data_IF_030149345510
#
_entry.id   IF_030149345510
#
_cell.length_a   1.000
_cell.length_b   1.000
_cell.length_c   1.000
_cell.angle_alpha   90.00
_cell.angle_beta   90.00
_cell.angle_gamma   90.00
#
_symmetry.space_group_name_H-M   'P 1'
#
loop_
_entity.id
_entity.type
_entity.pdbx_description
1 polymer ?
#
# COMPACT_ATOMS: atom_id res chain seq x y z
N UNK A 1 -9.00 -0.79 -0.24
CA UNK A 1 -8.85 0.09 -1.02
C UNK A 1 -10.40 0.94 -1.69
N UNK A 2 -11.61 0.37 -0.93
CA UNK A 2 -12.71 1.33 -0.63
C UNK A 2 -12.87 1.49 0.78
N UNK A 3 -14.56 1.92 0.82
CA UNK A 3 -14.66 1.78 2.38
C UNK A 3 -15.02 0.98 2.83
N UNK A 4 -15.69 -0.26 1.49
CA UNK A 4 -16.55 -1.59 1.99
C UNK A 4 -15.02 -2.27 2.65
N UNK A 5 -14.05 -2.34 2.49
CA UNK A 5 -12.78 -3.04 2.50
C UNK A 5 -12.34 -2.42 4.31
N UNK A 6 -12.70 -1.45 4.36
CA UNK A 6 -12.08 -0.74 5.59
C UNK A 6 -12.76 -1.20 6.81
N UNK A 7 -14.57 -1.16 6.32
CA UNK A 7 -15.61 -1.79 6.84
C UNK A 7 -15.26 -3.18 7.60
N UNK A 8 -14.93 -4.30 6.13
CA UNK A 8 -14.92 -5.21 6.40
C UNK A 8 -13.63 -5.68 7.96
N UNK A 9 -12.40 -4.72 6.98
CA UNK A 9 -11.46 -5.38 8.16
C UNK A 9 -11.56 -4.90 9.54
N UNK A 10 -12.58 -3.57 9.76
CA UNK A 10 -12.78 -3.59 11.45
C UNK A 10 -13.59 -4.52 12.04
N UNK A 11 -14.43 -5.03 11.14
CA UNK A 11 -15.74 -5.98 10.99
C UNK A 11 -14.96 -7.66 11.56
N UNK A 12 -14.06 -7.89 10.74
CA UNK A 12 -13.20 -8.69 11.28
C UNK A 12 -11.78 -8.52 12.36
N UNK A 13 -11.62 -7.74 11.83
CA UNK A 13 -10.33 -7.78 13.88
C UNK A 13 -11.17 -7.90 15.20
N UNK A 14 -13.12 -7.72 15.03
CA UNK A 14 -12.87 -8.15 16.21
C UNK A 14 -13.14 -9.43 16.65
N UNK A 15 -12.93 -10.30 15.72
CA UNK A 15 -13.50 -11.68 15.61
C UNK A 15 -11.80 -12.17 15.68
N UNK A 16 -10.85 -11.99 15.53
CA UNK A 16 -9.10 -12.13 15.67
C UNK A 16 -8.67 -11.52 16.90
N UNK A 17 -7.65 -12.07 17.03
CA UNK A 17 -6.35 -12.16 18.09
C UNK A 17 -5.19 -11.29 17.16
N UNK A 18 -4.75 -12.40 15.98
CA UNK A 18 -3.48 -12.07 15.23
C UNK A 18 -3.45 -11.49 14.12
N UNK A 19 -2.96 -10.48 13.80
CA UNK A 19 -3.09 -9.80 12.63
C UNK A 19 -2.33 -9.57 12.13
N UNK A 20 -1.52 -10.01 10.32
CA UNK A 20 -0.63 -9.32 9.95
C UNK A 20 -1.17 -8.44 8.97
N UNK A 21 -0.23 -7.38 8.78
CA UNK A 21 -0.53 -6.20 8.15
C UNK A 21 0.70 -6.28 6.64
N UNK A 22 0.49 -6.23 5.62
CA UNK A 22 2.01 -6.95 4.48
C UNK A 22 2.50 -5.22 4.17
N UNK A 23 2.83 -4.21 3.97
CA UNK A 23 3.80 -3.66 3.24
C UNK A 23 3.34 -2.40 4.51
N UNK A 24 4.70 -1.44 4.69
CA UNK A 24 5.16 -0.28 5.61
C UNK A 24 5.10 0.71 5.14
N UNK A 25 3.96 0.69 3.90
CA UNK A 25 3.70 2.52 3.33
C UNK A 25 2.73 3.14 4.08
N UNK A 26 2.01 4.36 3.35
CA UNK A 26 0.97 4.95 3.83
C UNK A 26 -0.04 4.12 4.58
N UNK A 27 -0.24 2.97 3.54
CA UNK A 27 -1.77 3.02 3.95
C UNK A 27 -1.69 1.57 4.79
N UNK A 28 -0.61 0.82 4.97
CA UNK A 28 0.57 -0.01 5.83
C UNK A 28 0.41 0.37 7.04
N UNK A 29 0.29 1.71 7.40
CA UNK A 29 0.60 2.40 8.59
C UNK A 29 -0.64 3.07 8.88
N UNK A 30 -1.42 3.66 8.32
CA UNK A 30 -3.10 3.78 8.80
C UNK A 30 -3.94 2.52 9.30
N UNK A 31 -3.56 1.73 8.53
CA UNK A 31 -3.84 0.21 9.25
C UNK A 31 -3.76 -0.32 10.33
N UNK A 32 -2.52 -0.25 10.51
CA UNK A 32 -2.06 -0.66 11.90
C UNK A 32 -2.08 0.49 12.77
N UNK A 33 -2.09 1.64 12.71
CA UNK A 33 -2.81 3.00 13.45
C UNK A 33 -4.77 2.71 13.95
N UNK A 34 -4.88 2.18 12.76
CA UNK A 34 -6.85 2.14 13.03
C UNK A 34 -7.23 0.53 13.52
N UNK A 35 -6.30 -0.22 13.80
CA UNK A 35 -6.47 -0.98 14.83
C UNK A 35 -5.11 -1.55 15.79
N UNK A 36 -4.65 -0.33 16.40
CA UNK A 36 -4.20 0.01 18.05
C UNK A 36 -5.40 -0.44 18.92
N UNK A 37 -5.34 -0.45 20.05
CA UNK A 37 -6.40 -0.19 20.83
C UNK A 37 -7.05 -1.32 21.39
N UNK A 38 -7.05 -2.16 20.08
CA UNK A 38 -8.25 -3.15 19.76
C UNK A 38 -7.86 -4.38 20.64
N UNK A 39 -6.76 -4.53 21.24
CA UNK A 39 -6.47 -5.41 22.15
C UNK A 39 -5.98 -6.85 21.04
N UNK A 40 -5.40 -6.54 20.07
CA UNK A 40 -4.71 -7.30 19.04
C UNK A 40 -3.18 -7.55 18.79
N UNK A 41 -2.92 -8.59 18.74
CA UNK A 41 -1.40 -9.16 18.11
C UNK A 41 -0.99 -8.27 16.72
N UNK A 42 -0.69 -7.58 16.87
CA UNK A 42 -0.53 -6.68 15.44
C UNK A 42 1.32 -7.20 14.96
N UNK A 43 1.31 -7.82 13.68
CA UNK A 43 2.34 -7.73 12.97
C UNK A 43 2.75 -7.19 11.83
N UNK A 44 3.70 -5.86 11.83
CA UNK A 44 3.98 -4.93 10.61
C UNK A 44 5.30 -5.78 9.72
N UNK A 45 4.69 -6.10 7.92
CA UNK A 45 5.88 -6.91 7.50
C UNK A 45 6.21 -6.07 6.20
N UNK A 46 7.67 -6.24 6.44
CA UNK A 46 8.21 -4.68 5.05
C UNK A 46 8.93 -5.51 4.53
N UNK A 47 9.41 -5.99 3.36
CA UNK A 47 10.26 -5.85 2.54
C UNK A 47 11.62 -4.88 2.75
N UNK A 48 11.17 -3.38 2.68
CA UNK A 48 12.49 -2.68 2.90
C UNK A 48 13.09 -2.80 4.58
N UNK A 49 13.70 -2.05 5.07
CA UNK A 49 14.82 -2.14 6.28
C UNK A 49 14.41 -1.25 7.12
N UNK A 50 13.09 -0.47 6.50
CA UNK A 50 12.59 0.76 7.36
C UNK A 50 11.13 0.92 7.24
N UNK A 51 10.33 1.74 7.88
CA UNK A 51 8.55 2.16 7.41
C UNK A 51 9.09 3.15 6.86
N UNK A 52 7.46 3.48 5.60
CA UNK A 52 7.58 4.69 5.11
C UNK A 52 8.65 4.18 4.24
N UNK A 53 9.56 3.52 3.33
CA UNK A 53 10.60 3.23 2.68
C UNK A 53 10.70 4.62 1.64
N UNK A 54 9.40 4.82 0.84
CA UNK A 54 9.42 6.32 0.09
C UNK A 54 9.39 7.73 0.56
N UNK A 55 8.62 7.87 1.93
CA UNK A 55 8.75 8.80 2.41
C UNK A 55 9.27 9.51 3.30
N UNK A 56 10.02 8.58 3.88
CA UNK A 56 10.96 9.09 5.49
C UNK A 56 12.75 8.34 4.93
N UNK A 57 13.74 9.60 5.31
CA UNK A 57 14.78 9.17 5.56
C UNK A 57 14.95 7.91 7.22
N UNK A 58 16.16 7.36 7.06
CA UNK A 58 16.29 6.29 8.14
C UNK A 58 16.44 6.51 9.48
N UNK A 59 16.55 8.10 9.91
CA UNK A 59 16.16 8.25 11.34
C UNK A 59 15.25 9.21 11.06
N UNK A 60 14.02 9.42 10.37
CA UNK A 60 12.71 9.65 10.48
C UNK A 60 11.86 8.35 10.83
N UNK A 61 12.59 7.22 10.43
CA UNK A 61 11.47 6.39 10.24
C UNK A 61 11.64 5.46 11.67
N UNK A 62 13.47 6.01 12.12
CA UNK A 62 13.48 4.70 13.46
C UNK A 62 12.59 5.49 14.59
N UNK A 63 11.87 7.04 14.85
CA UNK A 63 10.91 7.56 15.27
C UNK A 63 9.58 6.76 15.37
N UNK A 64 9.24 6.49 14.35
CA UNK A 64 8.20 5.67 14.39
C UNK A 64 7.91 4.29 14.52
N UNK A 65 9.37 3.62 14.06
CA UNK A 65 9.73 1.92 14.39
C UNK A 65 9.39 1.94 16.22
N UNK A 66 10.49 3.12 16.89
CA UNK A 66 9.85 3.29 18.15
C UNK A 66 8.54 3.34 18.89
N UNK A 67 8.09 4.16 18.19
CA UNK A 67 6.42 4.24 18.84
C UNK A 67 5.66 2.99 18.28
N UNK A 68 5.77 2.36 17.08
CA UNK A 68 5.05 1.04 16.99
C UNK A 68 5.85 0.35 17.65
N UNK A 69 6.72 -0.12 18.37
CA UNK A 69 7.59 -0.80 19.51
C UNK A 69 6.89 -0.94 20.61
N UNK A 70 6.82 0.06 21.08
CA UNK A 70 6.21 1.12 22.14
C UNK A 70 4.85 0.43 22.67
N UNK A 71 4.08 0.38 21.45
CA UNK A 71 2.27 0.37 21.48
C UNK A 71 2.04 -1.35 21.45
N UNK A 72 3.49 -1.83 21.13
CA UNK A 72 3.30 -3.17 21.07
C UNK A 72 3.32 -4.14 19.50
N UNK A 73 3.54 -3.25 18.73
CA UNK A 73 3.56 -3.94 17.05
C UNK A 73 4.78 -4.67 17.29
N UNK A 74 4.59 -5.76 16.92
CA UNK A 74 5.67 -6.87 15.71
C UNK A 74 6.19 -6.20 14.77
N UNK A 75 6.81 -5.62 14.22
CA UNK A 75 8.02 -5.03 13.30
C UNK A 75 8.90 -5.79 12.64
N UNK A 76 8.48 -6.44 11.16
CA UNK A 76 9.32 -7.66 10.23
C UNK A 76 9.98 -6.75 9.42
N UNK A 77 10.78 -6.50 9.70
CA UNK A 77 11.33 -5.52 8.38
C UNK A 77 12.81 -5.97 7.54
N UNK A 78 13.08 -5.80 6.25
CA UNK A 78 14.05 -6.51 5.73
C UNK A 78 13.26 -8.00 5.10
N UNK A 79 12.30 -7.98 5.60
CA UNK A 79 11.73 -9.62 4.83
C UNK A 79 10.59 -9.45 3.95
N UNK A 80 10.25 -10.78 3.23
CA UNK A 80 9.25 -10.73 2.16
C UNK A 80 8.41 -12.15 2.95
N UNK A 81 6.87 -11.82 2.58
CA UNK A 81 6.14 -13.18 2.35
C UNK A 81 6.28 -13.69 1.72
N UNK A 82 6.59 -15.00 2.03
CA UNK A 82 6.19 -16.19 0.79
C UNK A 82 5.19 -16.59 0.21
N UNK A 83 4.45 -17.49 1.65
CA UNK A 83 3.49 -17.85 1.92
C UNK A 83 2.38 -17.70 2.61
N UNK A 84 1.13 -18.19 2.29
CA UNK A 84 0.03 -17.64 3.31
C UNK A 84 -0.30 -19.14 3.75
N UNK A 85 -0.50 -19.49 5.13
CA UNK A 85 -1.17 -21.51 5.44
C UNK A 85 -2.59 -20.95 5.87
N UNK A 86 -3.64 -21.77 5.32
CA UNK A 86 -4.45 -21.87 5.96
C UNK A 86 -5.16 -22.76 6.49
N UNK A 87 -6.07 -22.87 7.28
CA UNK A 87 -6.86 -24.11 8.39
C UNK A 87 -7.53 -25.58 7.54
N UNK A 88 -8.14 -25.74 7.72
CA UNK A 88 -9.31 -26.78 6.80
C UNK A 88 -10.18 -26.21 6.42
N UNK A 89 -10.59 -24.92 7.14
CA UNK A 89 -11.81 -24.03 6.53
C UNK A 89 -11.60 -22.94 5.82
N UNK A 90 -10.04 -23.16 5.22
CA UNK A 90 -9.76 -22.28 4.28
C UNK A 90 -9.51 -20.79 4.93
N UNK A 91 -9.44 -20.42 6.09
CA UNK A 91 -9.25 -19.13 6.75
C UNK A 91 -7.50 -19.19 7.16
N UNK A 92 -6.89 -17.54 7.03
CA UNK A 92 -5.52 -17.79 7.66
C UNK A 92 -5.39 -18.62 8.79
N UNK A 93 -4.01 -19.12 8.70
CA UNK A 93 -3.75 -19.41 9.53
C UNK A 93 -2.61 -19.24 10.27
N UNK A 94 -1.13 -18.71 9.35
CA UNK A 94 -0.07 -18.37 9.69
C UNK A 94 0.26 -18.07 8.06
N UNK A 95 1.45 -16.85 7.94
CA UNK A 95 2.17 -16.48 7.32
C UNK A 95 3.79 -16.56 7.40
N UNK A 96 4.06 -17.40 6.11
CA UNK A 96 5.42 -17.63 6.20
C UNK A 96 6.33 -16.84 5.45
N UNK A 97 7.49 -16.27 5.79
CA UNK A 97 8.53 -15.13 5.92
C UNK A 97 9.80 -15.80 4.57
N UNK A 98 10.06 -15.63 3.68
CA UNK A 98 11.45 -16.29 3.17
C UNK A 98 12.46 -16.18 3.97
N UNK A 99 12.63 -16.05 5.75
CA UNK A 99 13.72 -16.75 6.27
C UNK A 99 12.94 -17.85 6.97
N UNK A 100 11.93 -18.34 6.67
CA UNK A 100 11.32 -19.96 7.43
C UNK A 100 10.56 -19.57 8.69
N UNK A 101 10.66 -18.27 9.03
CA UNK A 101 9.92 -17.77 10.17
C UNK A 101 8.47 -17.64 9.61
N UNK A 102 7.67 -18.21 11.02
CA UNK A 102 6.18 -18.41 10.79
C UNK A 102 5.27 -17.65 11.66
N UNK A 103 4.77 -16.65 10.96
CA UNK A 103 3.84 -15.76 12.00
C UNK A 103 2.16 -15.98 12.17
N UNK A 104 1.94 -16.38 12.84
CA UNK A 104 0.39 -16.88 13.37
C UNK A 104 -0.68 -15.51 13.07
N UNK A 105 -1.72 -15.72 12.15
CA UNK A 105 -2.75 -14.77 11.68
C UNK A 105 -3.73 -15.56 11.66
N UNK A 106 -4.86 -14.66 11.46
CA UNK A 106 -6.42 -14.92 11.74
C UNK A 106 -6.62 -13.97 10.38
N UNK A 107 -6.19 -12.46 10.39
CA UNK A 107 -6.44 -11.33 9.22
C UNK A 107 -5.11 -11.20 8.84
N UNK A 108 -5.19 -10.87 7.51
CA UNK A 108 -4.03 -10.30 6.61
C UNK A 108 -4.64 -9.48 6.06
N UNK A 109 -4.03 -8.24 6.42
CA UNK A 109 -3.79 -6.99 5.46
C UNK A 109 -3.25 -6.75 4.50
N UNK A 110 -3.56 -6.96 3.49
CA UNK A 110 -2.72 -6.76 2.30
C UNK A 110 -2.47 -4.83 2.04
N UNK A 111 -1.53 -4.27 2.32
CA UNK A 111 -0.82 -2.51 1.81
C UNK A 111 -0.07 -3.02 1.05
N UNK A 112 0.41 -3.53 -0.03
CA UNK A 112 2.06 -3.76 -0.60
C UNK A 112 1.76 -3.04 -1.79
N UNK A 113 0.93 -1.91 -1.72
CA UNK A 113 0.91 -0.85 -2.84
C UNK A 113 -0.22 -0.91 -4.18
N UNK A 114 -0.10 0.15 -5.06
CA UNK A 114 -1.08 0.03 -5.94
C UNK A 114 0.04 0.28 -7.68
N UNK A 115 -1.20 -0.53 -8.18
CA UNK A 115 -0.44 -0.57 -9.80
C UNK A 115 -1.76 0.59 -10.84
N UNK A 116 -1.08 1.35 -11.25
CA UNK A 116 -1.89 2.05 -12.37
C UNK A 116 -2.78 1.08 -13.26
N UNK A 117 -3.76 1.44 -13.35
CA UNK A 117 -4.51 0.40 -14.22
C UNK A 117 -4.85 1.48 -15.34
N UNK A 118 -4.00 0.91 -16.71
CA UNK A 118 -3.68 1.26 -17.82
C UNK A 118 -4.30 0.15 -19.14
N UNK A 119 -5.04 -0.66 -18.73
CA UNK A 119 -5.21 -1.72 -19.54
C UNK A 119 -6.38 -1.32 -20.41
N UNK A 120 -6.78 -0.27 -20.23
CA UNK A 120 -8.08 0.79 -21.40
C UNK A 120 -7.20 1.27 -22.08
N UNK A 121 -6.02 1.65 -21.75
CA UNK A 121 -5.57 1.61 -23.46
C UNK A 121 -4.44 1.03 -23.73
N UNK A 122 -4.90 -0.24 -24.06
CA UNK A 122 -4.23 -1.21 -24.48
C UNK A 122 -5.11 -0.91 -25.88
N UNK A 123 -3.83 -1.22 -27.21
CA UNK A 123 -4.42 -0.21 -28.77
C UNK A 123 -4.42 0.61 -28.96
N UNK A 124 -4.46 1.61 -27.87
CA UNK A 124 -3.98 2.51 -28.03
C UNK A 124 -2.13 3.26 -28.54
N UNK A 125 -2.29 4.71 -29.35
CA UNK A 125 -0.68 5.16 -29.35
C UNK A 125 -0.50 5.77 -28.54
N UNK A 126 -0.88 5.57 -26.82
CA UNK A 126 -0.79 6.43 -25.86
C UNK A 126 0.42 5.38 -25.19
N UNK A 127 2.06 6.26 -25.10
CA UNK A 127 2.83 5.62 -24.07
C UNK A 127 2.54 5.57 -23.08
N UNK A 128 2.96 4.52 -22.69
CA UNK A 128 2.75 4.23 -20.81
C UNK A 128 4.29 2.67 -20.71
N UNK A 129 4.55 3.26 -19.20
CA UNK A 129 5.35 2.76 -18.73
C UNK A 129 5.00 1.92 -17.45
N UNK A 130 6.11 1.05 -17.14
CA UNK A 130 5.68 0.09 -15.49
C UNK A 130 5.12 1.31 -14.63
N UNK A 131 4.89 2.17 -14.40
CA UNK A 131 4.44 3.13 -13.42
C UNK A 131 3.07 3.36 -13.94
N UNK A 132 2.74 3.70 -15.44
CA UNK A 132 0.93 4.64 -15.68
C UNK A 132 1.92 5.04 -17.19
N UNK A 133 0.91 6.43 -17.56
CA UNK A 133 0.94 6.91 -18.79
C UNK A 133 2.19 7.87 -18.40
N UNK A 134 2.82 8.14 -19.53
CA UNK A 134 3.62 9.00 -19.74
C UNK A 134 3.32 10.38 -20.23
N UNK A 135 3.65 11.50 -19.09
CA UNK A 135 3.28 12.75 -19.32
C UNK A 135 4.61 13.82 -19.44
N UNK A 136 4.08 14.76 -19.97
CA UNK A 136 5.11 15.76 -19.78
C UNK A 136 4.57 17.18 -18.60
N UNK A 137 5.21 18.04 -18.61
CA UNK A 137 4.87 19.00 -17.20
C UNK A 137 3.45 19.48 -17.48
N UNK A 138 3.08 19.46 -18.46
CA UNK A 138 1.88 19.94 -18.89
C UNK A 138 0.82 18.93 -18.75
N UNK A 139 1.33 17.65 -18.31
CA UNK A 139 0.09 16.83 -18.27
C UNK A 139 -0.30 15.68 -19.93
N UNK A 140 0.57 16.02 -20.89
CA UNK A 140 -0.07 16.10 -22.23
C UNK A 140 0.70 14.70 -22.21
N UNK A 141 0.50 13.81 -22.87
CA UNK A 141 0.78 12.35 -23.51
C UNK A 141 1.44 12.74 -24.94
N UNK A 142 2.05 11.34 -25.35
CA UNK A 142 2.43 11.53 -26.42
C UNK A 142 1.99 11.75 -27.82
N UNK A 143 0.50 11.27 -27.48
CA UNK A 143 -0.79 11.75 -28.72
C UNK A 143 -1.40 13.20 -28.29
N UNK A 144 -1.38 13.85 -29.36
CA UNK A 144 -1.67 14.72 -29.30
C UNK A 144 -3.62 15.12 -28.94
N UNK A 145 -3.42 16.24 -27.90
CA UNK A 145 -5.15 16.61 -27.32
C UNK A 145 -5.50 15.08 -26.02
N UNK A 146 -4.68 14.28 -25.90
CA UNK A 146 -4.55 13.05 -24.69
C UNK A 146 -4.01 13.47 -23.47
N UNK A 147 -4.89 13.45 -22.32
CA UNK A 147 -4.10 14.09 -21.12
C UNK A 147 -4.14 13.06 -20.19
N UNK A 148 -3.59 12.97 -19.15
CA UNK A 148 -3.29 12.12 -17.83
C UNK A 148 -3.11 12.65 -16.21
N UNK A 149 -4.12 12.60 -15.87
CA UNK A 149 -4.12 12.89 -14.39
C UNK A 149 -3.98 11.91 -13.46
N UNK A 150 -3.69 11.86 -11.96
CA UNK A 150 -3.46 11.10 -10.89
C UNK A 150 -3.06 9.78 -11.18
N UNK A 151 -3.59 8.76 -10.35
CA UNK A 151 -3.07 7.60 -10.45
C UNK A 151 -2.93 6.46 -11.46
N UNK A 152 -3.60 7.18 -12.82
CA UNK A 152 -3.02 7.00 -13.83
C UNK A 152 -1.50 6.80 -14.79
N UNK A 153 -1.39 7.73 -13.64
CA UNK A 153 0.62 8.50 -14.35
C UNK A 153 1.51 7.69 -13.94
N UNK A 154 0.94 6.84 -12.19
CA UNK A 154 1.72 6.23 -11.62
C UNK A 154 2.64 6.38 -10.73
N UNK A 155 3.29 8.59 -11.12
CA UNK A 155 4.71 8.81 -10.71
C UNK A 155 4.39 8.80 -8.91
N UNK A 156 3.12 9.52 -8.68
CA UNK A 156 2.91 9.80 -7.06
C UNK A 156 1.48 9.77 -6.64
N UNK A 157 0.95 8.18 -6.76
CA UNK A 157 -0.68 8.04 -6.61
C UNK A 157 -1.27 8.30 -5.60
N UNK A 158 -1.09 9.80 -5.00
CA UNK A 158 -2.04 10.30 -3.60
C UNK A 158 -2.71 11.60 -3.87
N UNK A 159 -3.62 11.77 -3.35
CA UNK A 159 -5.11 12.71 -4.17
C UNK A 159 -4.43 14.35 -4.16
N UNK A 160 -3.49 14.38 -3.25
CA UNK A 160 -2.95 15.92 -3.67
C UNK A 160 -2.57 15.96 -4.68
N UNK A 161 -1.23 14.91 -5.51
CA UNK A 161 -0.99 15.24 -6.69
C UNK A 161 -2.18 15.18 -7.73
N UNK A 162 -3.18 14.26 -7.74
CA UNK A 162 -3.82 13.78 -8.89
C UNK A 162 -4.57 15.71 -8.51
N UNK A 163 -4.80 16.34 -8.23
CA UNK A 163 -5.71 17.59 -8.20
C UNK A 163 -4.87 18.41 -8.73
N UNK A 164 -3.24 18.41 -8.51
CA UNK A 164 -2.41 19.69 -9.54
C UNK A 164 -2.69 18.88 -10.61
N UNK A 165 -2.20 17.91 -10.30
CA UNK A 165 -2.02 17.25 -12.06
C UNK A 165 -3.28 17.45 -13.14
N UNK A 166 -4.71 17.48 -12.69
CA UNK A 166 -5.67 17.85 -13.26
C UNK A 166 -5.75 19.28 -13.16
N UNK A 167 -5.79 20.03 -12.20
CA UNK A 167 -5.58 21.33 -12.62
C UNK A 167 -4.56 22.05 -13.76
N UNK A 168 -3.61 20.86 -13.69
CA UNK A 168 -2.49 21.40 -14.96
C UNK A 168 -3.12 21.12 -16.39
N UNK A 169 -3.70 19.69 -16.26
CA UNK A 169 -4.00 19.29 -17.09
C UNK A 169 -5.36 20.21 -18.30
N UNK A 170 -5.96 20.11 -17.01
CA UNK A 170 -7.02 21.36 -18.07
C UNK A 170 -6.97 22.36 -18.05
N UNK A 171 -5.79 23.46 -17.50
CA UNK A 171 -5.54 24.93 -17.76
C UNK A 171 -4.30 24.50 -19.08
N UNK A 172 -3.50 23.15 -19.86
CA UNK A 172 -3.57 22.84 -20.95
C UNK A 172 -4.36 22.20 -21.96
N UNK A 173 -5.44 21.84 -21.78
CA UNK A 173 -6.33 21.43 -22.51
C UNK A 173 -7.51 22.80 -23.58
N UNK A 174 -7.22 23.63 -22.69
CA UNK A 174 -8.03 24.82 -23.20
C UNK A 174 -6.88 26.17 -23.78
#
# INVERSE_FOLDING_TARGET
>A
RNLEDAVLIKEQAKKVKNVVVLGAGLVGIDAVSGLLGQGLNISLVEMSNKILPLQLDKHASDVYEKEFNKQGVSLKLDVKAEKLLLDEENNPKALVLNTGEEIPCELVVVATGVRSNIAFMENSNVECDRFGLIIDAKGQTNVENVYGAGDVTGRNPIWPTAVKEGIIAAHNML
#
